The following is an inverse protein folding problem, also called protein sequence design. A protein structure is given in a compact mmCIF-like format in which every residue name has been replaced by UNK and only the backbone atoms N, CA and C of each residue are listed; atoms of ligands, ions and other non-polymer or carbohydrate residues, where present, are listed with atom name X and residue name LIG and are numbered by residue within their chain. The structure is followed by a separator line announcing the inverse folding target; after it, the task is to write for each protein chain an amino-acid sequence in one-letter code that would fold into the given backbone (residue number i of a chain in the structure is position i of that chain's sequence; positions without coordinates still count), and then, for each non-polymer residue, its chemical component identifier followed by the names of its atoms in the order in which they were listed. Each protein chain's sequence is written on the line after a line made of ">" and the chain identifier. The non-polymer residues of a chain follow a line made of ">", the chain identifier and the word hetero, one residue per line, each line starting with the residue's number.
data_IF_034312544424
#
_entry.id   IF_034312544424
#
_cell.length_a   1.000
_cell.length_b   1.000
_cell.length_c   1.000
_cell.angle_alpha   90.00
_cell.angle_beta   90.00
_cell.angle_gamma   90.00
#
_symmetry.space_group_name_H-M   'P 1'
#
loop_
_entity.id
_entity.type
_entity.pdbx_description
1 polymer ?
#
# COMPACT_ATOMS: atom_id res chain seq x y z
N UNK A 1 -3.80 3.68 34.47
CA UNK A 1 -4.54 3.53 34.04
C UNK A 1 -5.25 3.75 32.82
N UNK A 2 -5.56 3.22 32.01
CA UNK A 2 -5.35 3.85 30.39
C UNK A 2 -5.96 4.87 30.10
N UNK A 3 -5.44 5.55 29.19
CA UNK A 3 -5.60 6.72 28.24
C UNK A 3 -7.19 5.87 27.44
N UNK A 4 -7.70 6.87 26.37
CA UNK A 4 -8.45 6.74 25.32
C UNK A 4 -9.32 8.00 25.13
N UNK A 5 -8.88 8.94 24.39
CA UNK A 5 -10.04 9.68 24.39
C UNK A 5 -9.83 9.55 22.46
N UNK A 6 -10.33 9.16 21.87
CA UNK A 6 -10.79 8.95 20.23
C UNK A 6 -11.78 10.25 20.09
N UNK A 7 -11.14 11.10 19.33
CA UNK A 7 -11.48 12.15 18.69
C UNK A 7 -12.48 11.46 17.05
N UNK A 8 -13.76 11.32 17.38
CA UNK A 8 -14.62 10.78 16.76
C UNK A 8 -15.60 12.28 16.34
N UNK A 9 -15.16 13.19 15.22
CA UNK A 9 -15.95 14.17 14.89
C UNK A 9 -15.42 14.41 13.10
N UNK A 10 -16.63 13.71 12.49
CA UNK A 10 -16.86 13.53 11.46
C UNK A 10 -16.69 14.41 10.19
N UNK A 11 -17.25 15.04 8.99
CA UNK A 11 -17.96 14.30 8.01
C UNK A 11 -17.71 13.81 6.54
N UNK A 12 -17.91 12.63 6.05
CA UNK A 12 -17.77 13.12 4.65
C UNK A 12 -19.37 12.48 4.56
N UNK A 13 -20.50 13.02 4.73
CA UNK A 13 -21.65 12.93 4.44
C UNK A 13 -22.00 13.14 2.69
N UNK A 14 -21.90 12.02 1.71
CA UNK A 14 -23.07 11.92 0.65
C UNK A 14 -22.72 10.67 0.06
N UNK A 15 -22.89 9.63 0.43
CA UNK A 15 -23.74 8.83 -0.84
C UNK A 15 -25.14 9.66 -1.44
N UNK A 16 -24.81 10.09 -2.62
CA UNK A 16 -26.27 10.39 -3.13
C UNK A 16 -25.29 10.65 -4.87
N UNK A 17 -26.26 9.51 -5.53
CA UNK A 17 -26.74 9.39 -6.78
C UNK A 17 -25.89 9.95 -8.22
N UNK A 18 -24.63 10.40 -7.86
CA UNK A 18 -24.30 10.40 -9.21
C UNK A 18 -23.11 9.33 -9.78
N UNK A 19 -23.24 8.02 -10.10
CA UNK A 19 -22.18 6.83 -10.32
C UNK A 19 -21.23 7.08 -11.16
N UNK A 20 -21.08 8.36 -11.73
CA UNK A 20 -20.52 8.29 -13.19
C UNK A 20 -19.24 9.12 -13.11
N UNK A 21 -18.40 9.24 -11.82
CA UNK A 21 -17.27 10.18 -11.89
C UNK A 21 -16.96 9.74 -10.25
N UNK A 22 -16.62 8.56 -10.03
CA UNK A 22 -15.76 7.86 -8.43
C UNK A 22 -14.59 8.36 -8.85
N UNK A 23 -13.63 8.98 -8.44
CA UNK A 23 -11.99 9.32 -8.38
C UNK A 23 -11.66 7.95 -8.21
N UNK A 24 -10.89 7.51 -9.05
CA UNK A 24 -9.69 6.36 -8.99
C UNK A 24 -9.53 5.97 -7.33
N UNK A 25 -8.76 7.04 -7.12
CA UNK A 25 -8.37 7.09 -5.64
C UNK A 25 -9.31 7.00 -4.57
N UNK A 26 -10.32 7.27 -4.55
CA UNK A 26 -11.22 7.03 -3.53
C UNK A 26 -12.08 5.48 -3.89
N UNK A 27 -12.27 4.81 -4.79
CA UNK A 27 -12.31 3.75 -5.25
C UNK A 27 -11.29 2.28 -4.46
N UNK A 28 -10.25 2.86 -4.86
CA UNK A 28 -9.33 2.24 -4.08
C UNK A 28 -8.91 2.33 -2.78
N UNK A 29 -9.31 3.35 -1.91
CA UNK A 29 -9.21 3.66 -1.03
C UNK A 29 -10.44 2.76 -0.65
N UNK A 30 -11.78 2.92 -0.73
CA UNK A 30 -12.47 1.99 -0.44
C UNK A 30 -12.81 0.68 -0.82
N UNK A 31 -11.83 -0.12 -1.40
CA UNK A 31 -11.70 -1.43 -1.79
C UNK A 31 -10.83 -1.75 -0.85
N UNK A 32 -9.90 -1.32 -0.59
CA UNK A 32 -8.34 -1.14 0.38
C UNK A 32 -9.03 -1.36 1.82
N UNK A 33 -9.95 -0.57 2.23
CA UNK A 33 -10.77 -0.83 3.78
C UNK A 33 -11.30 -1.63 3.69
N UNK A 34 -12.13 -2.48 2.94
CA UNK A 34 -13.41 -3.43 2.98
C UNK A 34 -12.33 -4.55 3.22
N UNK A 35 -10.96 -4.60 2.46
CA UNK A 35 -10.16 -5.93 1.92
C UNK A 35 -9.45 -6.20 3.41
N UNK A 36 -8.79 -4.66 4.41
CA UNK A 36 -8.69 -4.85 5.89
C UNK A 36 -9.32 -5.33 6.85
N UNK A 37 -10.55 -5.03 6.32
CA UNK A 37 -11.88 -6.12 7.59
C UNK A 37 -11.92 -6.99 7.26
N UNK A 38 -11.65 -7.77 6.12
CA UNK A 38 -11.71 -9.35 5.79
C UNK A 38 -11.29 -10.28 6.82
N UNK A 39 -11.43 -11.03 7.36
CA UNK A 39 -10.86 -12.35 8.00
C UNK A 39 -9.55 -13.05 7.17
N UNK A 40 -8.17 -12.92 7.79
CA UNK A 40 -7.55 -13.34 6.44
C UNK A 40 -6.99 -14.93 5.57
N UNK A 41 -8.64 -15.74 5.84
CA UNK A 41 -8.42 -16.72 5.35
C UNK A 41 -9.69 -16.04 3.81
N UNK A 42 -9.92 -15.06 3.79
CA UNK A 42 -11.16 -14.52 2.78
C UNK A 42 -9.98 -13.45 1.64
N UNK A 43 -8.37 -13.02 2.28
CA UNK A 43 -7.77 -12.01 2.14
C UNK A 43 -6.91 -12.89 0.94
N UNK A 44 -7.28 -12.16 -0.20
CA UNK A 44 -6.73 -12.76 -1.90
C UNK A 44 -6.32 -11.80 -2.72
N UNK A 45 -5.21 -12.59 -3.48
CA UNK A 45 -4.57 -11.11 -3.91
C UNK A 45 -4.65 -12.49 -5.39
N UNK A 46 -4.94 -11.88 -6.26
CA UNK A 46 -4.22 -12.18 -7.88
C UNK A 46 -3.33 -11.98 -8.50
N UNK A 47 -2.01 -12.83 -8.42
CA UNK A 47 -1.19 -11.95 -9.54
C UNK A 47 -1.36 -11.73 -11.07
N UNK A 48 -2.24 -12.74 -11.64
CA UNK A 48 -2.32 -12.13 -12.71
C UNK A 48 -3.01 -10.88 -12.97
N UNK A 49 -3.48 -10.35 -12.52
CA UNK A 49 -4.42 -9.11 -12.58
C UNK A 49 -3.35 -8.05 -11.78
N UNK A 50 -2.86 -8.58 -10.53
CA UNK A 50 -2.47 -7.70 -9.56
C UNK A 50 -3.41 -6.70 -8.78
N UNK A 51 -3.87 -7.47 -8.86
CA UNK A 51 -4.84 -6.77 -7.70
C UNK A 51 -6.03 -7.66 -6.23
N UNK A 52 -6.28 -6.69 -5.16
CA UNK A 52 -6.78 -7.41 -4.34
C UNK A 52 -8.22 -7.88 -4.59
N UNK A 53 -8.65 -9.36 -4.07
CA UNK A 53 -9.97 -9.95 -4.95
C UNK A 53 -10.42 -9.87 -3.82
N UNK A 54 -11.97 -9.19 -3.68
CA UNK A 54 -13.04 -9.03 -2.41
C UNK A 54 -13.86 -10.44 -2.85
N UNK A 55 -14.27 -10.51 -1.76
CA UNK A 55 -15.36 -11.72 -2.07
C UNK A 55 -16.22 -12.03 -3.29
N UNK A 56 -17.02 -11.10 -3.64
CA UNK A 56 -18.07 -10.55 -4.60
C UNK A 56 -17.29 -10.20 -5.95
N UNK A 57 -15.89 -10.17 -6.20
CA UNK A 57 -15.07 -10.51 -7.35
C UNK A 57 -14.80 -12.02 -8.32
N UNK A 58 -14.83 -13.12 -6.66
CA UNK A 58 -14.40 -14.31 -6.90
C UNK A 58 -14.37 -14.55 -8.20
N UNK A 59 -15.77 -14.95 -8.89
CA UNK A 59 -16.03 -15.05 -10.51
C UNK A 59 -15.00 -14.73 -11.49
N UNK A 60 -14.74 -13.76 -11.21
CA UNK A 60 -13.65 -12.72 -12.24
C UNK A 60 -12.33 -13.24 -12.21
N UNK A 61 -12.04 -14.13 -10.99
CA UNK A 61 -10.52 -14.54 -10.89
C UNK A 61 -10.56 -15.94 -10.61
N UNK A 62 -11.57 -17.37 -11.12
CA UNK A 62 -11.46 -18.46 -10.83
C UNK A 62 -10.35 -18.95 -11.74
N UNK A 63 -9.95 -18.53 -12.73
CA UNK A 63 -9.21 -18.86 -13.83
C UNK A 63 -7.92 -18.77 -13.42
N UNK A 64 -7.24 -17.48 -12.18
CA UNK A 64 -6.40 -16.65 -12.19
C UNK A 64 -5.57 -17.42 -11.08
N UNK A 65 -4.34 -17.10 -11.18
CA UNK A 65 -3.58 -17.65 -9.90
C UNK A 65 -3.27 -16.62 -8.69
N UNK A 66 -4.09 -17.18 -7.86
CA UNK A 66 -4.58 -16.21 -6.77
C UNK A 66 -3.41 -16.66 -5.21
N UNK A 67 -3.56 -16.03 -4.64
CA UNK A 67 -2.56 -16.13 -3.18
C UNK A 67 -3.18 -15.70 -2.61
N UNK A 68 -3.75 -16.81 -1.19
CA UNK A 68 -4.59 -16.45 -0.20
C UNK A 68 -4.05 -16.01 0.85
N UNK A 69 -4.62 -15.77 1.90
CA UNK A 69 -3.78 -15.46 3.23
C UNK A 69 -3.23 -14.28 3.58
N UNK A 70 -3.44 -13.30 2.56
CA UNK A 70 -2.78 -12.09 2.25
C UNK A 70 -2.69 -11.42 3.90
N UNK A 71 -1.76 -11.12 4.78
CA UNK A 71 -1.23 -10.74 6.42
C UNK A 71 -1.30 -8.93 5.54
N UNK A 72 -1.64 -7.96 6.87
CA UNK A 72 -1.42 -6.79 6.95
C UNK A 72 0.15 -6.65 6.62
N UNK A 73 1.19 -7.10 7.54
CA UNK A 73 2.36 -7.10 7.09
C UNK A 73 3.23 -7.08 5.21
N UNK A 74 2.38 -8.29 4.73
CA UNK A 74 2.38 -8.52 3.09
C UNK A 74 1.82 -6.74 2.46
N UNK A 75 0.46 -6.55 3.18
CA UNK A 75 -0.43 -5.25 2.43
C UNK A 75 0.71 -3.93 3.14
N UNK A 76 1.78 -4.21 3.40
CA UNK A 76 2.58 -2.93 4.00
C UNK A 76 3.82 -2.73 2.65
N UNK A 77 4.18 -4.18 2.28
CA UNK A 77 5.06 -3.97 1.65
C UNK A 77 4.97 -4.66 -0.24
N UNK A 78 4.03 -4.24 -0.46
CA UNK A 78 3.49 -4.43 -2.05
C UNK A 78 4.71 -4.52 -3.14
N UNK A 79 5.86 -3.80 -3.13
CA UNK A 79 6.56 -4.40 -3.52
C UNK A 79 7.26 -5.71 -3.22
N UNK A 80 7.02 -6.89 -2.77
CA UNK A 80 6.55 -7.73 -2.10
C UNK A 80 6.07 -8.82 -3.13
N UNK A 81 4.63 -8.09 -3.24
CA UNK A 81 3.65 -9.03 -3.95
C UNK A 81 3.21 -8.74 -5.18
N UNK A 82 3.66 -7.96 -5.45
CA UNK A 82 3.43 -7.20 -6.84
C UNK A 82 5.03 -7.74 -7.61
N UNK A 83 4.60 -8.09 -8.88
CA UNK A 83 6.12 -7.95 -9.39
C UNK A 83 6.41 -7.14 -10.24
N UNK A 84 7.28 -6.80 -10.79
CA UNK A 84 8.31 -5.76 -11.07
C UNK A 84 7.84 -5.62 -12.72
N UNK A 85 7.14 -4.55 -13.16
CA UNK A 85 7.10 -4.29 -14.66
C UNK A 85 8.33 -4.26 -15.15
N UNK A 86 8.85 -5.61 -16.12
CA UNK A 86 10.43 -5.49 -16.71
C UNK A 86 9.52 -4.97 -18.03
N UNK A 87 9.36 -4.19 -17.97
CA UNK A 87 8.69 -3.84 -19.73
C UNK A 87 9.52 -2.52 -20.12
N UNK A 88 10.78 -2.97 -20.79
CA UNK A 88 11.98 -2.07 -21.23
C UNK A 88 11.58 -1.04 -22.49
N UNK A 89 10.26 -0.45 -22.61
CA UNK A 89 9.68 0.41 -23.30
C UNK A 89 8.60 1.53 -23.04
N UNK A 90 8.20 0.82 -21.71
CA UNK A 90 7.10 1.96 -20.98
C UNK A 90 7.47 1.91 -19.49
N UNK A 91 7.61 0.73 -18.90
CA UNK A 91 8.05 1.02 -17.46
C UNK A 91 9.49 0.09 -17.10
N UNK A 92 10.87 1.12 -16.70
CA UNK A 92 11.44 0.20 -15.85
C UNK A 92 11.77 0.04 -14.46
N UNK A 93 10.94 -0.68 -13.90
CA UNK A 93 11.27 -0.65 -12.70
C UNK A 93 11.96 -1.50 -11.96
N UNK A 94 13.24 -0.23 -11.50
CA UNK A 94 14.29 -1.52 -11.16
C UNK A 94 14.06 -0.97 -9.37
N UNK A 95 14.02 -1.98 -8.69
CA UNK A 95 13.57 -2.24 -7.15
C UNK A 95 14.67 -1.95 -7.11
N UNK A 96 14.68 -1.27 -5.50
CA UNK A 96 16.16 -1.35 -4.52
C UNK A 96 16.70 -2.81 -4.27
N UNK A 97 17.80 -3.19 -3.95
CA UNK A 97 18.20 -4.19 -2.81
C UNK A 97 17.95 -3.66 -1.41
N UNK A 98 17.37 -4.84 -0.63
CA UNK A 98 17.26 -4.78 0.63
C UNK A 98 18.31 -3.79 1.62
N UNK A 99 19.40 -4.25 1.37
CA UNK A 99 20.41 -3.88 1.86
C UNK A 99 20.70 -1.91 1.42
N UNK A 100 20.23 -2.03 0.26
CA UNK A 100 20.57 -0.42 -0.19
C UNK A 100 19.42 0.59 0.68
N UNK A 101 18.05 -0.42 0.53
CA UNK A 101 16.85 0.20 1.37
C UNK A 101 17.46 0.87 2.90
N UNK A 102 18.08 -0.12 2.97
CA UNK A 102 17.72 -0.13 5.22
C UNK A 102 18.92 0.97 5.22
N UNK A 103 19.99 1.06 4.28
CA UNK A 103 21.44 1.94 4.63
C UNK A 103 20.73 3.47 4.36
N UNK A 104 19.77 3.94 3.05
CA UNK A 104 19.37 4.73 2.52
C UNK A 104 18.06 5.20 3.82
N UNK A 105 17.62 4.46 4.35
CA UNK A 105 16.45 4.93 5.63
C UNK A 105 17.53 5.11 6.88
N UNK A 106 18.45 4.99 7.05
CA UNK A 106 19.45 5.25 8.43
C UNK A 106 19.92 6.41 8.03
N UNK A 107 20.51 6.67 6.67
CA UNK A 107 21.05 7.54 6.32
C UNK A 107 20.34 9.08 6.41
N UNK A 108 19.00 8.74 6.19
CA UNK A 108 17.67 9.83 6.23
C UNK A 108 17.54 10.10 7.84
N UNK A 109 17.58 9.09 8.20
CA UNK A 109 17.12 9.37 9.94
C UNK A 109 18.87 10.26 10.52
N UNK A 110 20.13 9.70 10.29
CA UNK A 110 20.84 10.11 10.90
C UNK A 110 21.05 11.89 10.45
N UNK A 111 20.33 11.84 9.09
CA UNK A 111 20.24 13.40 8.69
C UNK A 111 19.59 14.47 9.50
N UNK A 112 18.37 13.59 10.11
CA UNK A 112 17.27 14.38 10.84
C UNK A 112 15.97 14.95 9.71
N UNK A 113 16.38 14.14 8.78
CA UNK A 113 14.97 14.24 7.77
C UNK A 113 13.60 13.79 8.14
N UNK A 114 12.17 14.89 8.81
CA UNK A 114 11.23 14.31 9.29
C UNK A 114 10.37 13.85 7.74
N UNK A 115 10.66 14.67 6.13
CA UNK A 115 9.34 14.09 5.21
C UNK A 115 10.36 13.89 4.41
N UNK A 116 10.12 12.67 3.50
CA UNK A 116 10.59 12.37 2.35
C UNK A 116 10.08 12.32 1.02
N UNK A 117 9.82 12.63 0.04
CA UNK A 117 9.48 12.70 -1.14
C UNK A 117 9.75 11.30 -1.95
N UNK A 118 9.35 10.07 -2.13
CA UNK A 118 9.62 9.40 -2.59
C UNK A 118 9.20 9.45 -4.34
N UNK A 119 9.79 9.44 -5.34
CA UNK A 119 9.41 9.47 -6.87
C UNK A 119 10.11 8.16 -7.35
N UNK A 120 8.98 7.71 -8.11
CA UNK A 120 9.34 6.77 -8.38
C UNK A 120 10.28 4.85 -7.49
N UNK A 121 10.36 5.27 -6.20
CA UNK A 121 11.13 4.28 -5.12
C UNK A 121 9.59 3.76 -4.16
N UNK A 122 9.24 2.62 -4.94
CA UNK A 122 8.21 2.20 -3.89
C UNK A 122 8.90 1.53 -2.78
N UNK A 123 10.28 0.63 -2.73
CA UNK A 123 10.57 -0.09 -2.02
C UNK A 123 11.01 0.88 -0.99
N UNK A 124 11.74 2.05 -1.02
CA UNK A 124 12.51 2.97 0.20
C UNK A 124 11.14 3.60 0.77
N UNK A 125 9.73 4.05 -0.10
CA UNK A 125 9.11 4.58 0.70
C UNK A 125 8.00 3.85 1.71
N UNK A 126 8.04 2.16 1.11
CA UNK A 126 7.75 1.17 1.95
C UNK A 126 8.49 0.87 3.16
N UNK A 127 9.88 0.80 3.75
CA UNK A 127 10.59 0.88 4.66
C UNK A 127 10.63 1.74 5.13
N UNK A 128 10.35 3.60 5.06
CA UNK A 128 10.09 4.43 5.95
C UNK A 128 8.78 4.11 6.49
N UNK A 129 7.78 4.05 6.02
CA UNK A 129 6.49 3.47 6.46
C UNK A 129 6.98 2.09 7.40
N UNK A 130 7.63 1.34 7.14
CA UNK A 130 7.79 0.31 8.41
C UNK A 130 8.65 0.82 9.58
N UNK A 131 9.60 1.48 9.42
CA UNK A 131 10.43 1.65 10.76
C UNK A 131 9.38 2.83 11.26
N UNK A 132 9.04 3.73 10.40
CA UNK A 132 8.06 4.47 11.22
C UNK A 132 6.73 4.10 12.41
N UNK A 133 6.64 2.95 11.69
CA UNK A 133 5.68 2.59 12.39
C UNK A 133 6.17 1.28 14.06
N UNK A 134 7.73 1.09 14.14
CA UNK A 134 8.36 0.22 14.82
C UNK A 134 8.91 0.59 16.13
N UNK A 135 9.50 2.41 15.41
CA UNK A 135 10.09 2.80 16.38
C UNK A 135 9.86 4.67 16.41
N UNK A 136 9.58 4.82 17.74
CA UNK A 136 9.37 5.73 18.14
C UNK A 136 10.35 7.20 17.63
N UNK A 137 11.54 6.91 17.84
CA UNK A 137 12.65 8.00 17.10
C UNK A 137 12.96 8.65 16.25
N UNK A 138 12.36 7.79 15.45
CA UNK A 138 12.37 7.74 13.17
C UNK A 138 11.11 8.02 12.86
N UNK A 139 10.31 9.46 13.64
CA UNK A 139 9.16 10.01 12.57
C UNK A 139 9.75 10.57 11.51
N UNK A 140 9.76 9.68 10.58
CA UNK A 140 10.07 10.13 9.08
C UNK A 140 8.63 9.86 8.46
N UNK A 141 7.85 10.92 7.97
CA UNK A 141 7.38 10.70 6.98
C UNK A 141 7.47 10.46 5.47
N UNK A 142 6.86 9.79 4.52
CA UNK A 142 7.17 9.17 3.27
C UNK A 142 5.53 10.14 2.19
N UNK A 143 5.85 10.31 1.13
CA UNK A 143 4.82 10.46 0.34
C UNK A 143 5.54 9.79 -1.48
N UNK A 144 4.61 8.71 -1.35
CA UNK A 144 5.15 8.41 -2.60
C UNK A 144 4.29 9.01 -4.04
N UNK A 145 5.28 9.27 -5.03
CA UNK A 145 4.79 9.58 -6.34
C UNK A 145 5.53 8.58 -7.19
N UNK A 146 4.04 7.89 -7.69
CA UNK A 146 4.72 6.61 -9.07
C UNK A 146 3.65 6.67 -10.39
N UNK A 147 4.26 6.43 -10.81
CA UNK A 147 3.46 6.43 -12.41
C UNK A 147 2.69 5.14 -12.87
N UNK A 148 3.31 3.86 -11.75
CA UNK A 148 2.30 2.72 -11.54
C UNK A 148 1.09 2.96 -10.42
N UNK A 149 0.25 2.85 -10.94
CA UNK A 149 -1.32 3.29 -10.24
C UNK A 149 -1.47 1.65 -9.42
N UNK A 150 -1.30 0.44 -9.59
CA UNK A 150 -1.20 -0.73 -8.61
C UNK A 150 -1.27 -0.43 -7.09
#
# INVERSE_FOLDING_TARGET
>A
MQQNEFLLLTPWVMCSTNLKYIPLCFVVSCRYLKFIELPLSQRKFCQRCQQLVLPDDGEKHREHQIVGDVSITQLKRPSQLLCPLENKKTNAQYLFADRSCLFLVDLLSTLGFRRVLCVGTPRLHELIRLKASGDEKSNIKSLLLDIDFR
#
